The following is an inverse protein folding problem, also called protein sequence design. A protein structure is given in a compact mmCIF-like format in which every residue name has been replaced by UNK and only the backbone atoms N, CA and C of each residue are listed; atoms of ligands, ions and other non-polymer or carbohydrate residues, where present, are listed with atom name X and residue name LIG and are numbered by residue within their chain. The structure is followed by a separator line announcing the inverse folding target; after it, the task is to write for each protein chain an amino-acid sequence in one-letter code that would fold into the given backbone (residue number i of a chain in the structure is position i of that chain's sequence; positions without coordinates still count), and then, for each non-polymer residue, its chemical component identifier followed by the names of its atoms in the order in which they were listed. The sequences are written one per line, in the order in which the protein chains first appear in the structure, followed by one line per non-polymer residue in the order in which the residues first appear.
data_IF_332748674553
#
_entry.id   IF_332748674553
#
_cell.length_a   1.000
_cell.length_b   1.000
_cell.length_c   1.000
_cell.angle_alpha   90.00
_cell.angle_beta   90.00
_cell.angle_gamma   90.00
#
_symmetry.space_group_name_H-M   'P 1'
#
loop_
_entity.id
_entity.type
_entity.pdbx_description
1 polymer ?
#
# COMPACT_ATOMS: atom_id res chain seq x y z
N UNK A 1 -26.69 -2.79 -16.94
CA UNK A 1 -25.31 -2.11 -15.92
C UNK A 1 -26.31 -2.84 -14.36
N UNK A 2 -25.24 -3.77 -14.26
CA UNK A 2 -25.72 -4.20 -13.25
C UNK A 2 -24.74 -3.57 -11.52
N UNK A 3 -25.55 -3.80 -10.45
CA UNK A 3 -24.76 -2.79 -9.36
C UNK A 3 -24.06 -4.23 -8.79
N UNK A 4 -23.59 -5.51 -9.08
CA UNK A 4 -22.77 -6.11 -9.28
C UNK A 4 -21.02 -5.84 -9.54
N UNK A 5 -21.08 -4.74 -10.60
CA UNK A 5 -19.93 -4.25 -10.83
C UNK A 5 -19.49 -3.55 -10.12
N UNK A 6 -20.40 -2.67 -9.23
CA UNK A 6 -20.23 -1.18 -7.85
C UNK A 6 -20.37 -1.40 -6.63
N UNK A 7 -20.46 -3.00 -6.61
CA UNK A 7 -20.25 -3.80 -4.94
C UNK A 7 -19.05 -4.46 -5.18
N UNK A 8 -18.42 -4.52 -5.94
CA UNK A 8 -17.01 -5.23 -6.20
C UNK A 8 -16.32 -3.32 -5.96
N UNK A 9 -16.22 -2.94 -6.68
CA UNK A 9 -15.38 -1.49 -6.90
C UNK A 9 -14.99 -1.19 -5.33
N UNK A 10 -15.79 -1.38 -4.03
CA UNK A 10 -15.53 -0.93 -2.75
C UNK A 10 -14.52 -1.14 -1.67
N UNK A 11 -14.55 -2.52 -2.32
CA UNK A 11 -13.51 -3.32 -0.51
C UNK A 11 -12.17 -3.35 -0.67
N UNK A 12 -11.48 -3.00 -1.56
CA UNK A 12 -10.14 -3.15 -1.60
C UNK A 12 -9.07 -1.62 -1.19
N UNK A 13 -9.82 -0.49 -0.86
CA UNK A 13 -8.93 0.35 -1.13
C UNK A 13 -7.74 0.12 -0.60
N UNK A 14 -7.75 -0.11 0.70
CA UNK A 14 -6.32 -0.69 1.75
C UNK A 14 -5.28 -1.45 0.74
N UNK A 15 -5.73 -2.90 0.07
CA UNK A 15 -4.68 -3.20 -1.22
C UNK A 15 -4.19 -2.39 -1.86
N UNK A 16 -5.02 -1.09 -2.38
CA UNK A 16 -4.81 -0.51 -3.86
C UNK A 16 -3.91 0.86 -3.18
N UNK A 17 -4.35 0.72 -1.56
CA UNK A 17 -2.71 2.05 -0.81
C UNK A 17 -1.61 1.05 -0.68
N UNK A 18 -1.28 -0.14 -0.23
CA UNK A 18 -0.29 -0.32 -0.30
C UNK A 18 0.52 -0.96 -1.63
N UNK A 19 -0.26 -1.17 -2.33
CA UNK A 19 0.09 -1.29 -3.78
C UNK A 19 0.58 -0.13 -4.85
N UNK A 20 0.28 1.18 -4.44
CA UNK A 20 0.64 2.08 -4.72
C UNK A 20 2.07 3.00 -4.20
N UNK A 21 1.91 2.56 -2.65
CA UNK A 21 3.02 2.32 -2.26
C UNK A 21 3.92 1.90 -2.67
N UNK A 22 4.23 0.31 -2.64
CA UNK A 22 4.96 -0.42 -3.23
C UNK A 22 5.62 -0.08 -4.50
N UNK A 23 4.27 0.15 -5.63
CA UNK A 23 5.29 0.71 -7.25
C UNK A 23 6.06 1.73 -6.96
N UNK A 24 6.27 2.60 -5.66
CA UNK A 24 6.95 3.66 -5.49
C UNK A 24 8.31 3.26 -4.72
N UNK A 25 8.59 2.46 -3.69
CA UNK A 25 9.36 2.46 -3.02
C UNK A 25 9.67 0.58 -3.17
N UNK A 26 8.92 -0.05 -3.29
CA UNK A 26 9.29 -1.52 -3.57
C UNK A 26 8.56 -2.13 -4.75
N UNK A 27 9.39 -1.56 -6.00
CA UNK A 27 8.62 -1.89 -7.07
C UNK A 27 9.18 -3.84 -7.98
N UNK A 28 10.20 -4.28 -7.25
CA UNK A 28 9.87 -5.69 -6.70
C UNK A 28 8.71 -6.99 -6.87
N UNK A 29 7.74 -5.69 -6.03
CA UNK A 29 6.69 -7.32 -5.14
C UNK A 29 5.66 -5.60 -5.28
N UNK A 30 4.69 -5.67 -5.78
CA UNK A 30 3.53 -4.56 -5.55
C UNK A 30 2.16 -5.74 -5.50
N UNK A 31 2.39 -7.16 -4.82
CA UNK A 31 1.14 -7.61 -4.55
C UNK A 31 -0.21 -7.06 -3.65
N UNK A 32 0.25 -5.62 -2.85
CA UNK A 32 -0.53 -4.75 -1.89
C UNK A 32 -0.84 -5.56 -0.71
N UNK A 33 -0.12 -6.62 -0.30
CA UNK A 33 0.25 -7.10 1.00
C UNK A 33 1.22 -6.36 1.91
N UNK A 34 0.85 -6.11 2.68
CA UNK A 34 1.17 -4.91 4.20
C UNK A 34 2.54 -6.49 4.86
N UNK A 35 3.41 -6.78 4.08
CA UNK A 35 4.53 -7.74 4.50
C UNK A 35 5.52 -7.01 5.16
N UNK A 36 6.32 -7.56 5.91
CA UNK A 36 7.62 -7.03 7.03
C UNK A 36 8.29 -6.03 6.27
N UNK A 37 8.83 -6.29 5.24
CA UNK A 37 9.91 -5.76 3.90
C UNK A 37 8.96 -4.49 3.69
N UNK A 38 7.93 -4.27 3.63
CA UNK A 38 7.04 -2.93 3.10
C UNK A 38 6.91 -2.51 4.05
N UNK A 39 6.84 -2.68 5.39
CA UNK A 39 6.46 -1.67 7.20
C UNK A 39 7.80 -1.80 7.23
N UNK A 40 9.07 -2.21 7.23
CA UNK A 40 10.31 -1.58 7.50
C UNK A 40 10.50 -0.59 6.43
N UNK A 41 10.55 -0.47 5.14
CA UNK A 41 10.45 0.49 4.35
C UNK A 41 9.59 1.66 4.57
N UNK A 42 8.52 1.71 5.40
CA UNK A 42 7.84 2.59 5.57
C UNK A 42 8.46 3.34 6.77
N UNK A 43 8.31 2.39 7.80
CA UNK A 43 9.41 3.08 9.03
C UNK A 43 10.50 3.69 8.62
N UNK A 44 11.47 3.42 7.70
CA UNK A 44 12.89 3.68 7.68
C UNK A 44 12.74 5.28 6.97
N UNK A 45 11.22 5.30 6.47
CA UNK A 45 11.09 6.79 5.61
C UNK A 45 10.39 7.41 6.67
N UNK A 46 9.68 7.16 7.26
CA UNK A 46 9.21 7.77 8.73
C UNK A 46 10.65 8.81 9.72
N UNK A 47 11.49 7.35 9.50
CA UNK A 47 12.62 7.96 10.42
C UNK A 47 13.43 9.04 9.29
N UNK A 48 13.47 9.28 8.70
CA UNK A 48 14.35 9.87 7.52
C UNK A 48 13.54 10.95 7.29
N UNK A 49 12.15 11.46 6.80
CA UNK A 49 11.72 12.35 7.25
C UNK A 49 10.98 12.97 7.90
N UNK A 50 10.56 12.24 9.23
CA UNK A 50 10.32 13.03 10.16
C UNK A 50 11.02 12.34 11.99
N UNK A 51 12.16 12.63 11.76
CA UNK A 51 12.97 12.64 12.83
C UNK A 51 12.35 12.89 14.03
N UNK A 52 12.42 12.40 15.43
CA UNK A 52 11.97 13.30 16.28
C UNK A 52 10.68 13.35 16.86
N UNK A 53 9.94 12.82 15.98
CA UNK A 53 8.35 12.28 16.47
C UNK A 53 8.04 11.26 17.27
#
# INVERSE_FOLDING_TARGET
MDTVFLVWRRNDGYKALVRAFQLHFRQKNYDGIMDAETAAILYALLEKYFPGK
#
